data_IF_323798474009
#
_entry.id   IF_323798474009
#
_cell.length_a   1.000
_cell.length_b   1.000
_cell.length_c   1.000
_cell.angle_alpha   90.00
_cell.angle_beta   90.00
_cell.angle_gamma   90.00
#
_symmetry.space_group_name_H-M   'P 1'
#
loop_
_entity.id
_entity.type
_entity.pdbx_description
1 polymer ?
#
# COMPACT_ATOMS: atom_id res chain seq x y z
N UNK A 1 -21.52 1.27 -46.51
CA UNK A 1 -21.87 1.07 -45.01
C UNK A 1 -20.63 -0.16 -43.95
N UNK A 2 -19.84 -1.38 -44.92
CA UNK A 2 -19.20 -2.05 -44.27
C UNK A 2 -17.93 -0.92 -43.67
N UNK A 3 -17.41 0.49 -44.66
CA UNK A 3 -16.07 0.92 -44.13
C UNK A 3 -16.20 1.93 -42.96
N UNK A 4 -17.80 2.74 -42.75
CA UNK A 4 -18.04 3.45 -41.29
C UNK A 4 -18.18 2.52 -40.49
N UNK A 5 -18.51 1.25 -40.71
CA UNK A 5 -18.13 0.32 -39.40
C UNK A 5 -17.24 -0.06 -38.64
N UNK A 6 -16.10 -0.27 -39.75
CA UNK A 6 -14.47 -0.50 -39.31
C UNK A 6 -14.55 0.90 -38.41
N UNK A 7 -14.56 2.23 -39.04
CA UNK A 7 -13.73 3.29 -38.59
C UNK A 7 -14.61 3.79 -36.73
N UNK A 8 -16.35 2.88 -37.26
CA UNK A 8 -16.31 3.61 -35.60
C UNK A 8 -16.00 2.30 -34.97
N UNK A 9 -15.72 1.22 -35.03
CA UNK A 9 -14.94 -0.07 -34.07
C UNK A 9 -13.52 0.18 -33.78
N UNK A 10 -12.67 0.67 -34.87
CA UNK A 10 -12.09 1.37 -34.29
C UNK A 10 -11.55 2.68 -33.70
N UNK A 11 -12.56 3.73 -33.76
CA UNK A 11 -12.95 4.88 -32.33
C UNK A 11 -13.15 4.25 -31.31
N UNK A 12 -13.73 3.50 -31.28
CA UNK A 12 -14.60 3.19 -29.68
C UNK A 12 -13.22 2.34 -29.00
N UNK A 13 -12.49 1.35 -30.07
CA UNK A 13 -11.17 0.34 -29.15
C UNK A 13 -10.26 1.44 -28.92
N UNK A 14 -10.03 2.50 -29.43
CA UNK A 14 -9.14 3.40 -28.99
C UNK A 14 -9.17 4.51 -27.76
N UNK A 15 -10.77 5.05 -27.41
CA UNK A 15 -11.67 5.27 -26.69
C UNK A 15 -11.33 4.39 -25.30
N UNK A 16 -11.94 3.21 -25.39
CA UNK A 16 -11.50 2.24 -23.81
C UNK A 16 -10.18 2.09 -23.78
N UNK A 17 -9.44 1.77 -24.78
CA UNK A 17 -7.74 1.68 -24.45
C UNK A 17 -7.31 2.88 -23.81
N UNK A 18 -7.96 4.43 -23.83
CA UNK A 18 -7.02 5.02 -23.32
C UNK A 18 -7.83 5.36 -22.07
N UNK A 19 -9.08 4.89 -21.61
CA UNK A 19 -10.14 5.23 -20.76
C UNK A 19 -8.92 4.19 -19.64
N UNK A 20 -8.70 2.98 -19.97
CA UNK A 20 -8.28 1.94 -19.03
C UNK A 20 -6.17 2.76 -18.91
N UNK A 21 -6.21 2.89 -20.03
CA UNK A 21 -4.84 3.57 -19.45
C UNK A 21 -4.80 4.59 -18.71
N UNK A 22 -5.60 6.00 -18.22
CA UNK A 22 -5.65 6.67 -17.01
C UNK A 22 -6.00 6.20 -15.98
N UNK A 23 -6.97 5.11 -15.54
CA UNK A 23 -7.79 4.21 -14.78
C UNK A 23 -6.57 3.55 -14.27
N UNK A 24 -5.14 2.92 -15.32
CA UNK A 24 -4.46 2.38 -14.65
C UNK A 24 -3.07 3.70 -14.23
N UNK A 25 -3.08 4.34 -14.48
CA UNK A 25 -2.15 5.64 -14.37
C UNK A 25 -2.43 5.96 -12.54
N UNK A 26 -4.04 6.05 -12.25
CA UNK A 26 -4.39 6.71 -11.13
C UNK A 26 -4.48 5.57 -10.25
N UNK A 27 -4.47 4.69 -10.02
CA UNK A 27 -4.15 3.39 -9.47
C UNK A 27 -2.96 3.25 -8.79
N UNK A 28 -1.45 3.17 -9.81
CA UNK A 28 -0.28 3.69 -10.22
C UNK A 28 0.15 4.46 -9.01
N UNK A 29 -0.33 5.72 -8.86
CA UNK A 29 -0.42 6.80 -8.26
C UNK A 29 -0.68 6.85 -7.15
N UNK A 30 -1.78 6.03 -7.00
CA UNK A 30 -2.16 6.13 -5.25
C UNK A 30 -1.44 4.82 -4.58
N UNK A 31 -1.32 3.70 -5.65
CA UNK A 31 -0.63 2.82 -5.10
C UNK A 31 1.08 2.97 -4.49
N UNK A 32 1.99 4.08 -5.45
CA UNK A 32 2.83 4.59 -4.70
C UNK A 32 2.77 5.71 -3.76
N UNK A 33 1.67 6.75 -3.52
CA UNK A 33 1.56 7.01 -2.29
C UNK A 33 1.37 6.46 -0.96
N UNK A 34 0.55 5.24 -1.04
CA UNK A 34 0.07 4.42 -0.44
C UNK A 34 1.71 3.72 0.40
N UNK A 35 2.11 3.29 -0.75
CA UNK A 35 3.99 2.46 -0.38
C UNK A 35 4.62 3.70 0.59
N UNK A 36 4.86 5.33 0.23
CA UNK A 36 5.45 5.67 0.96
C UNK A 36 5.04 5.87 2.13
N UNK A 37 3.71 6.31 2.37
CA UNK A 37 3.01 6.27 3.66
C UNK A 37 3.48 4.93 4.09
N UNK A 38 3.63 3.66 3.93
CA UNK A 38 3.88 2.79 4.47
C UNK A 38 5.33 2.36 4.76
N UNK A 39 6.09 3.11 3.75
CA UNK A 39 7.52 3.16 4.27
C UNK A 39 7.71 4.22 5.24
N UNK A 40 7.38 5.51 5.23
CA UNK A 40 7.68 6.29 6.55
C UNK A 40 7.21 5.98 7.58
N UNK A 41 5.95 4.84 7.75
CA UNK A 41 5.57 4.66 9.01
C UNK A 41 6.89 3.27 9.05
N UNK A 42 6.98 2.63 8.68
CA UNK A 42 8.10 1.54 8.87
C UNK A 42 9.65 1.75 9.46
N UNK A 43 9.99 3.38 8.73
CA UNK A 43 11.11 4.56 9.47
C UNK A 43 11.01 4.41 10.17
N UNK A 44 10.05 4.69 10.98
CA UNK A 44 9.51 5.49 12.08
C UNK A 44 9.77 4.23 13.18
N UNK A 45 8.89 3.08 13.03
CA UNK A 45 9.14 1.86 13.97
C UNK A 45 10.43 1.37 13.94
N UNK A 46 11.29 1.43 12.68
CA UNK A 46 12.76 1.40 13.02
C UNK A 46 13.22 1.94 13.89
N UNK A 47 13.34 3.17 14.46
CA UNK A 47 13.74 4.04 15.44
C UNK A 47 13.17 3.99 16.78
N UNK A 48 12.50 3.03 16.93
CA UNK A 48 11.85 2.40 18.15
C UNK A 48 12.81 1.47 18.59
N UNK A 49 13.00 1.40 20.17
CA UNK A 49 14.01 0.44 20.91
C UNK A 49 12.87 -0.98 20.90
N UNK A 50 12.98 -1.83 21.01
CA UNK A 50 12.79 -3.35 21.31
C UNK A 50 11.73 -3.28 22.13
N UNK A 51 11.88 -3.04 23.47
CA UNK A 51 10.74 -2.61 24.15
C UNK A 51 9.58 -1.55 24.12
N UNK A 52 9.76 -0.71 23.22
CA UNK A 52 8.78 0.14 22.55
C UNK A 52 8.24 -0.72 21.48
N UNK A 53 8.48 -1.12 21.04
CA UNK A 53 7.89 -2.06 19.93
C UNK A 53 7.24 -2.95 20.38
N UNK A 54 7.29 -3.99 21.68
CA UNK A 54 6.69 -4.78 22.43
C UNK A 54 5.42 -4.35 22.65
N UNK A 55 5.39 -2.92 23.43
CA UNK A 55 4.60 -2.05 24.06
C UNK A 55 3.46 -1.48 23.09
N UNK A 56 3.74 -1.85 21.83
CA UNK A 56 2.85 -1.27 20.56
C UNK A 56 2.48 -3.05 20.05
N UNK A 57 2.88 -4.13 20.34
CA UNK A 57 2.20 -5.24 19.92
C UNK A 57 0.76 -5.07 19.82
N UNK A 58 -0.25 -6.43 19.37
CA UNK A 58 -1.38 -6.12 18.44
C UNK A 58 -1.89 -5.03 17.34
N UNK A 59 -3.19 -5.01 17.01
CA UNK A 59 -3.29 -4.43 16.09
C UNK A 59 -3.91 -3.06 16.35
N UNK A 60 -2.83 -1.82 15.46
CA UNK A 60 -3.73 -0.46 15.99
C UNK A 60 -3.77 0.34 14.81
N UNK A 61 -4.45 1.50 14.77
CA UNK A 61 -4.77 2.10 13.24
C UNK A 61 -3.95 3.23 13.70
N UNK A 62 -3.05 3.78 13.02
CA UNK A 62 -2.24 4.89 13.27
C UNK A 62 -2.99 6.13 11.79
N UNK A 63 -2.10 7.40 12.16
CA UNK A 63 -2.41 8.66 11.12
C UNK A 63 -1.09 8.71 10.33
N UNK A 64 -1.39 8.71 9.16
CA UNK A 64 0.07 9.04 8.15
C UNK A 64 0.16 10.31 8.37
N UNK A 65 2.28 10.90 8.35
CA UNK A 65 1.74 12.04 8.61
C UNK A 65 1.56 12.88 7.46
N UNK A 66 0.98 14.05 7.64
CA UNK A 66 0.21 15.11 7.35
C UNK A 66 1.22 15.63 5.72
N UNK A 67 2.21 15.62 6.27
CA UNK A 67 3.65 16.14 5.12
C UNK A 67 3.12 15.56 3.35
N UNK A 68 2.58 14.62 3.56
CA UNK A 68 2.42 13.17 2.08
C UNK A 68 1.06 14.13 1.65
N UNK A 69 0.79 15.34 1.15
CA UNK A 69 -0.62 15.24 0.67
C UNK A 69 -1.61 14.27 -0.81
N UNK A 70 -2.44 14.02 0.24
CA UNK A 70 -3.06 13.32 0.04
C UNK A 70 -3.15 11.88 0.93
N UNK A 71 -2.39 11.62 1.66
CA UNK A 71 -2.43 10.52 2.34
C UNK A 71 -3.62 10.37 3.65
N UNK A 72 -4.52 11.60 3.95
CA UNK A 72 -5.75 11.13 4.76
C UNK A 72 -6.91 10.41 4.10
N UNK A 73 -6.62 10.21 2.94
CA UNK A 73 -7.57 9.34 1.77
C UNK A 73 -7.54 7.65 2.32
N UNK A 74 -6.01 7.22 3.18
CA UNK A 74 -5.89 5.86 3.35
C UNK A 74 -6.87 5.69 5.10
N UNK A 75 -7.01 4.52 4.96
CA UNK A 75 -7.29 4.08 6.10
C UNK A 75 -6.09 3.06 6.57
N UNK A 76 -4.94 3.44 7.42
CA UNK A 76 -3.90 2.53 7.71
C UNK A 76 -4.02 2.23 9.41
N UNK A 77 -3.12 0.69 9.48
CA UNK A 77 -3.28 -0.49 10.42
C UNK A 77 -2.01 -0.65 10.18
N UNK A 78 -1.64 -0.71 11.74
CA UNK A 78 -0.66 -1.86 11.92
C UNK A 78 -0.64 -3.10 13.59
N UNK A 79 0.28 -4.00 12.26
CA UNK A 79 -0.27 -5.11 13.49
C UNK A 79 1.25 -5.60 13.47
N UNK A 80 1.80 -5.49 14.91
CA UNK A 80 2.74 -6.56 15.44
C UNK A 80 2.42 -7.66 16.03
N UNK A 81 3.38 -9.31 15.73
CA UNK A 81 3.11 -9.88 15.89
C UNK A 81 4.66 -10.59 16.54
N UNK A 82 4.58 -11.77 17.45
CA UNK A 82 5.73 -12.30 17.91
C UNK A 82 5.98 -13.70 17.32
N UNK A 83 6.03 -13.81 16.43
CA UNK A 83 6.40 -15.52 15.74
C UNK A 83 7.25 -16.31 16.51
N UNK A 84 8.40 -15.80 17.04
CA UNK A 84 9.26 -16.46 17.79
C UNK A 84 9.45 -15.29 18.67
N UNK A 85 10.40 -16.07 20.12
CA UNK A 85 10.61 -15.09 20.75
C UNK A 85 11.44 -13.74 20.94
N UNK A 86 12.14 -14.11 20.08
CA UNK A 86 13.72 -13.06 19.70
C UNK A 86 12.87 -12.62 17.94
N UNK A 87 11.64 -12.54 17.64
CA UNK A 87 11.58 -12.06 16.27
C UNK A 87 10.13 -11.08 16.84
N UNK A 88 10.02 -10.08 15.95
CA UNK A 88 8.87 -9.30 16.28
C UNK A 88 8.54 -9.36 14.28
N UNK A 89 7.27 -9.61 13.63
CA UNK A 89 6.52 -9.56 12.38
C UNK A 89 5.85 -8.38 12.73
N UNK A 90 6.18 -7.17 11.80
CA UNK A 90 5.37 -6.28 11.50
C UNK A 90 4.74 -6.07 9.86
N UNK A 91 3.51 -6.01 10.36
CA UNK A 91 2.23 -5.60 8.95
C UNK A 91 1.95 -4.59 9.24
N UNK A 92 2.30 -3.76 8.21
CA UNK A 92 1.64 -2.00 7.88
C UNK A 92 0.39 -2.39 6.94
N UNK A 93 -0.53 -2.21 6.72
CA UNK A 93 -1.84 -2.02 5.60
C UNK A 93 -2.58 -0.51 5.58
N UNK A 94 -2.51 -0.65 4.24
CA UNK A 94 -2.91 0.87 3.66
C UNK A 94 -3.81 0.80 3.30
N UNK A 95 -5.55 0.88 3.50
CA UNK A 95 -6.69 0.62 2.17
C UNK A 95 -7.24 1.64 1.82
N UNK A 96 -7.50 2.13 0.94
CA UNK A 96 -8.33 3.36 0.29
C UNK A 96 -9.38 2.78 -0.75
N UNK A 97 -10.00 3.74 -1.32
CA UNK A 97 -10.87 3.56 -2.34
C UNK A 97 -10.46 3.83 -4.11
N UNK A 98 -10.19 3.43 -5.06
CA UNK A 98 -10.16 3.70 -6.05
C UNK A 98 -11.29 4.38 -6.75
N UNK A 99 -10.51 4.92 -7.94
CA UNK A 99 -11.63 5.98 -8.54
C UNK A 99 -12.90 5.40 -9.35
N UNK A 100 -12.78 4.05 -9.28
CA UNK A 100 -13.65 3.11 -9.73
C UNK A 100 -14.36 2.78 -8.75
N UNK A 101 -14.20 3.46 -7.32
CA UNK A 101 -14.75 2.99 -5.96
C UNK A 101 -14.52 1.72 -5.58
N UNK A 102 -13.78 0.78 -5.61
CA UNK A 102 -13.66 -0.75 -5.62
C UNK A 102 -12.24 -0.49 -4.53
N UNK A 103 -12.21 -1.02 -3.44
CA UNK A 103 -11.47 -1.12 -2.01
C UNK A 103 -10.04 -1.75 -2.69
N UNK A 104 -8.82 -0.78 -2.38
CA UNK A 104 -7.97 -1.59 -3.05
C UNK A 104 -7.06 -1.13 -1.40
N UNK A 105 -5.83 -2.10 -1.34
CA UNK A 105 -4.92 -2.31 -0.14
C UNK A 105 -3.74 -2.50 -0.68
N UNK A 106 -2.04 -1.95 -0.09
CA UNK A 106 -0.78 -2.24 0.13
C UNK A 106 -0.54 -2.78 1.48
N UNK A 107 -0.05 -3.65 1.69
CA UNK A 107 0.68 -4.21 2.61
C UNK A 107 1.99 -4.61 2.62
N UNK A 108 2.85 -3.97 3.76
CA UNK A 108 4.16 -4.14 3.78
C UNK A 108 4.38 -4.92 4.85
N UNK A 109 4.89 -5.86 4.67
CA UNK A 109 5.45 -6.71 6.14
C UNK A 109 6.84 -6.77 5.96
N UNK A 110 7.39 -6.57 7.61
CA UNK A 110 8.56 -7.09 7.65
C UNK A 110 9.00 -7.90 8.81
N UNK A 111 10.01 -8.26 9.10
CA UNK A 111 10.40 -8.68 10.38
C UNK A 111 11.43 -8.85 11.33
N UNK A 112 11.48 -8.47 12.47
CA UNK A 112 12.94 -7.13 13.22
C UNK A 112 13.12 -8.88 13.90
N UNK A 113 14.55 -9.48 14.04
CA UNK A 113 15.38 -9.50 15.13
C UNK A 113 15.55 -8.75 16.31
N UNK A 114 15.43 -9.78 17.29
CA UNK A 114 15.96 -8.83 18.58
C UNK A 114 17.98 -8.29 18.30
N UNK A 115 18.41 -8.67 17.94
CA UNK A 115 19.93 -8.77 17.22
C UNK A 115 19.66 -7.18 16.02
N UNK A 116 18.71 -7.11 15.40
CA UNK A 116 18.90 -6.04 14.57
C UNK A 116 18.99 -6.25 13.08
N UNK A 117 18.50 -8.15 12.92
CA UNK A 117 18.37 -7.96 11.37
C UNK A 117 16.96 -7.72 10.72
N UNK A 118 16.77 -7.57 9.74
CA UNK A 118 15.78 -6.66 9.16
C UNK A 118 15.97 -7.94 8.02
N UNK A 119 14.97 -8.85 7.83
CA UNK A 119 14.71 -9.70 6.58
C UNK A 119 13.16 -9.14 5.71
N UNK A 120 13.69 -8.97 4.92
CA UNK A 120 12.35 -8.53 3.93
C UNK A 120 11.86 -9.35 2.86
N UNK A 121 10.56 -9.56 2.93
CA UNK A 121 10.04 -10.89 2.44
C UNK A 121 8.68 -10.07 1.65
N UNK A 122 9.45 -9.52 0.60
CA UNK A 122 8.75 -9.25 -0.64
C UNK A 122 7.44 -10.46 -1.26
N UNK A 123 5.81 -10.87 -0.69
CA UNK A 123 5.12 -11.63 -1.69
C UNK A 123 4.33 -10.87 -2.75
N UNK A 124 4.55 -10.94 -3.71
CA UNK A 124 2.92 -10.07 -4.91
C UNK A 124 2.20 -10.82 -5.05
N UNK A 125 1.32 -10.62 -5.02
CA UNK A 125 0.15 -11.92 -5.30
C UNK A 125 -0.61 -10.70 -6.40
#
# INVERSE_FOLDING_TARGET
MIASLVLVFGIVSAISAMQSGVRAMDRTRKLALATQVLQTEMEQLRLKSWTQLDALSGTATFTPDATASGASAFNCTRSITSPKTDMKEITLTAEWRGSDGRPQSAKLITRYGKNGLNDFISTTH
#
